data_IF_900587773617
#
_entry.id   IF_900587773617
#
_cell.length_a   1.000
_cell.length_b   1.000
_cell.length_c   1.000
_cell.angle_alpha   90.00
_cell.angle_beta   90.00
_cell.angle_gamma   90.00
#
_symmetry.space_group_name_H-M   'P 1'
#
loop_
_entity.id
_entity.type
_entity.pdbx_description
1 polymer ?
#
# COMPACT_ATOMS: atom_id res chain seq x y z
N UNK A 1 20.16 3.15 -4.98
CA UNK A 1 20.00 3.88 -5.45
C UNK A 1 18.69 3.57 -5.94
N UNK A 2 17.91 4.75 -5.76
CA UNK A 2 16.03 4.99 -6.52
C UNK A 2 16.32 5.32 -7.45
N UNK A 3 15.61 4.41 -8.02
CA UNK A 3 15.24 4.24 -9.88
C UNK A 3 15.14 5.92 -10.53
N UNK A 4 13.78 6.64 -9.29
CA UNK A 4 13.11 7.58 -9.70
C UNK A 4 13.29 8.71 -8.10
N UNK A 5 13.78 9.70 -8.42
CA UNK A 5 13.22 10.68 -7.41
C UNK A 5 12.20 11.87 -7.76
N UNK A 6 11.33 12.39 -7.14
CA UNK A 6 10.11 13.39 -7.18
C UNK A 6 10.50 14.16 -6.23
N UNK A 7 11.14 15.44 -6.62
CA UNK A 7 11.04 16.54 -5.65
C UNK A 7 9.85 17.20 -6.03
N UNK A 8 9.09 17.17 -5.25
CA UNK A 8 7.71 17.78 -4.69
C UNK A 8 7.83 19.20 -3.80
N UNK A 9 7.15 20.39 -3.64
CA UNK A 9 7.79 21.51 -2.92
C UNK A 9 7.84 20.77 -1.37
N UNK A 10 7.05 20.59 -0.63
CA UNK A 10 7.49 20.45 0.55
C UNK A 10 7.72 18.32 0.77
N UNK A 11 7.41 18.06 -0.76
CA UNK A 11 7.55 16.09 -0.35
C UNK A 11 8.38 16.16 -1.23
N UNK A 12 9.03 14.28 -1.22
CA UNK A 12 9.51 14.03 -1.73
C UNK A 12 9.44 12.42 -2.15
N UNK A 13 9.29 11.98 -3.42
CA UNK A 13 8.94 10.10 -3.47
C UNK A 13 10.08 9.86 -4.19
N UNK A 14 10.79 8.61 -3.52
CA UNK A 14 11.97 8.23 -4.12
C UNK A 14 11.17 6.31 -4.85
N UNK A 15 11.07 6.40 -5.82
CA UNK A 15 10.49 5.30 -6.63
C UNK A 15 11.61 4.34 -6.81
N UNK A 16 12.23 3.12 -6.02
CA UNK A 16 12.65 2.02 -6.52
C UNK A 16 11.99 0.93 -6.88
N UNK A 17 13.20 -0.06 -7.19
CA UNK A 17 12.54 -1.44 -7.89
C UNK A 17 13.79 -2.13 -7.34
N UNK A 18 13.44 -3.00 -6.25
CA UNK A 18 14.63 -3.63 -5.71
C UNK A 18 14.44 -5.38 -5.75
N UNK A 19 15.60 -5.92 -5.98
CA UNK A 19 15.06 -7.70 -5.46
C UNK A 19 15.02 -7.71 -3.73
N UNK A 20 15.74 -7.27 -3.08
CA UNK A 20 15.73 -7.10 -1.35
C UNK A 20 14.39 -7.07 -1.29
N UNK A 21 13.47 -5.80 -1.67
CA UNK A 21 12.19 -5.51 -1.41
C UNK A 21 11.22 -6.55 -2.22
N UNK A 22 11.44 -6.67 -3.29
CA UNK A 22 10.70 -8.09 -4.01
C UNK A 22 10.71 -9.68 -3.25
N UNK A 23 12.17 -9.75 -2.80
CA UNK A 23 12.74 -11.27 -1.80
C UNK A 23 11.35 -11.20 -0.92
N UNK A 24 11.79 -10.04 0.08
CA UNK A 24 10.95 -9.36 1.31
C UNK A 24 9.29 -9.88 1.17
N UNK A 25 8.64 -8.97 0.28
CA UNK A 25 7.27 -8.71 -0.10
C UNK A 25 6.90 -10.02 -0.43
N UNK A 26 7.73 -10.69 -1.37
CA UNK A 26 6.81 -12.12 -1.90
C UNK A 26 7.02 -13.03 -0.92
N UNK A 27 8.09 -13.11 -0.11
CA UNK A 27 8.19 -14.71 1.01
C UNK A 27 6.82 -13.83 2.08
N UNK A 28 6.72 -12.21 2.10
CA UNK A 28 5.59 -12.65 3.30
C UNK A 28 4.47 -12.68 2.65
N UNK A 29 3.98 -12.16 1.85
CA UNK A 29 2.69 -12.68 1.46
C UNK A 29 2.53 -14.50 1.40
N UNK A 30 3.79 -15.42 0.83
CA UNK A 30 3.55 -16.80 0.40
C UNK A 30 3.19 -17.19 2.33
N UNK A 31 3.75 -16.56 2.58
CA UNK A 31 3.95 -16.90 4.47
C UNK A 31 2.21 -17.16 4.78
N UNK A 32 1.78 -16.03 4.53
CA UNK A 32 0.06 -16.39 4.73
C UNK A 32 0.46 -15.91 6.56
N UNK A 33 1.11 -15.12 6.93
CA UNK A 33 1.36 -14.63 8.28
C UNK A 33 0.31 -13.85 8.94
N UNK A 34 -0.39 -13.26 7.85
CA UNK A 34 -1.83 -12.28 8.36
C UNK A 34 -3.13 -12.93 7.17
N UNK A 35 -4.10 -12.60 7.57
CA UNK A 35 -5.20 -12.69 7.03
C UNK A 35 -5.29 -11.32 5.77
N UNK A 36 -4.28 -10.34 5.99
CA UNK A 36 -4.15 -9.76 4.45
C UNK A 36 -3.27 -10.01 3.27
N UNK A 37 -2.52 -10.78 3.79
CA UNK A 37 -2.13 -11.66 2.54
C UNK A 37 -2.76 -11.67 1.56
N UNK A 38 -2.08 -11.34 -0.28
CA UNK A 38 -2.79 -11.90 -0.72
C UNK A 38 -2.31 -12.65 -1.48
N UNK A 39 -3.23 -13.30 -1.90
CA UNK A 39 -3.79 -14.84 -2.11
C UNK A 39 -2.85 -15.08 -3.98
N UNK A 40 -2.27 -14.15 -4.62
CA UNK A 40 -2.29 -14.31 -5.91
C UNK A 40 -0.74 -14.80 -6.12
N UNK A 41 0.32 -14.62 -4.98
CA UNK A 41 1.48 -15.38 -5.04
C UNK A 41 1.04 -16.66 -4.91
N UNK A 42 0.77 -17.20 -3.46
CA UNK A 42 0.12 -18.73 -3.83
C UNK A 42 -0.37 -19.04 -4.58
N UNK A 43 -0.87 -18.71 -5.52
CA UNK A 43 -2.03 -19.27 -6.59
C UNK A 43 -0.72 -19.50 -7.56
N UNK A 44 -0.10 -18.66 -7.82
CA UNK A 44 1.25 -18.67 -8.71
C UNK A 44 1.75 -19.25 -8.82
N UNK A 45 2.23 -19.29 -7.38
CA UNK A 45 3.71 -20.53 -7.34
C UNK A 45 3.00 -21.95 -7.18
N UNK A 46 2.52 -22.24 -6.64
CA UNK A 46 0.76 -23.09 -6.72
C UNK A 46 0.80 -23.54 -8.07
N UNK A 47 0.86 -22.80 -9.36
CA UNK A 47 0.65 -23.14 -10.76
C UNK A 47 1.91 -23.77 -11.08
N UNK A 48 3.33 -22.74 -11.00
CA UNK A 48 4.10 -22.57 -11.77
C UNK A 48 5.30 -23.30 -11.36
N UNK A 49 5.39 -23.84 -10.23
CA UNK A 49 6.30 -24.41 -8.82
C UNK A 49 5.36 -25.71 -8.26
N UNK A 50 6.22 -26.50 -7.91
CA UNK A 50 5.97 -27.35 -6.11
C UNK A 50 6.14 -26.94 -5.33
N UNK A 51 5.88 -26.34 -4.91
CA UNK A 51 6.15 -26.32 -2.92
C UNK A 51 7.21 -27.78 -2.58
N UNK A 52 8.60 -27.54 -2.00
CA UNK A 52 8.85 -28.67 -1.48
C UNK A 52 8.87 -28.29 0.31
N UNK A 53 8.89 -29.78 0.87
CA UNK A 53 9.03 -29.84 1.94
C UNK A 53 9.57 -28.43 2.77
N UNK A 54 11.17 -28.49 2.35
CA UNK A 54 12.17 -27.05 2.72
C UNK A 54 11.64 -26.16 2.37
N UNK A 55 10.42 -25.74 1.44
CA UNK A 55 9.83 -24.19 1.37
C UNK A 55 8.80 -24.10 2.13
N UNK A 56 8.00 -25.13 3.17
CA UNK A 56 7.00 -25.46 3.78
C UNK A 56 7.47 -25.17 5.11
N UNK A 57 8.86 -25.45 5.76
CA UNK A 57 9.60 -24.92 6.81
C UNK A 57 10.04 -24.09 6.77
N UNK A 58 10.12 -23.61 5.57
CA UNK A 58 11.41 -22.36 5.59
C UNK A 58 9.96 -20.62 5.61
N UNK A 59 8.98 -21.12 5.23
CA UNK A 59 7.81 -19.89 5.41
C UNK A 59 7.44 -20.21 6.75
N UNK A 60 7.16 -21.42 7.30
CA UNK A 60 6.97 -21.47 8.76
C UNK A 60 7.58 -21.39 9.16
N UNK A 61 9.32 -20.71 9.25
CA UNK A 61 10.25 -20.23 10.22
C UNK A 61 9.87 -18.34 10.02
N UNK A 62 9.69 -17.88 8.31
CA UNK A 62 9.24 -16.75 8.59
C UNK A 62 8.33 -16.09 9.35
N UNK A 63 6.98 -16.85 8.66
CA UNK A 63 6.01 -16.66 9.83
C UNK A 63 5.93 -16.72 10.56
N UNK A 64 6.62 -17.04 11.61
CA UNK A 64 7.11 -17.26 12.56
C UNK A 64 7.71 -15.95 13.41
N UNK A 65 8.58 -15.62 12.86
CA UNK A 65 9.90 -14.18 12.79
C UNK A 65 8.82 -13.25 12.95
N UNK A 66 7.58 -13.50 11.70
CA UNK A 66 7.24 -12.06 10.99
C UNK A 66 6.02 -11.57 12.44
N UNK A 67 5.26 -12.90 12.68
CA UNK A 67 4.36 -12.81 14.21
C UNK A 67 5.30 -11.65 15.22
N UNK A 68 6.34 -11.75 15.27
CA UNK A 68 7.11 -11.10 16.63
C UNK A 68 7.11 -9.90 16.20
N UNK A 69 7.43 -9.51 14.60
CA UNK A 69 7.18 -8.37 14.66
C UNK A 69 6.13 -7.38 13.64
N UNK A 70 5.15 -6.90 14.75
CA UNK A 70 3.73 -6.25 13.66
C UNK A 70 4.44 -5.38 12.56
N UNK A 71 3.14 -4.90 11.50
CA UNK A 71 3.51 -4.16 10.90
C UNK A 71 4.05 -3.00 10.97
N UNK A 72 5.34 -2.67 10.28
CA UNK A 72 6.31 -1.61 10.02
C UNK A 72 7.00 -1.70 11.54
N UNK A 73 7.37 -2.77 12.20
CA UNK A 73 8.29 -2.67 13.17
C UNK A 73 9.50 -3.66 13.23
N UNK A 74 10.02 -3.19 11.98
CA UNK A 74 11.85 -3.34 11.86
C UNK A 74 11.87 -4.03 10.36
N UNK A 75 11.32 -5.28 9.92
CA UNK A 75 11.73 -5.97 8.81
C UNK A 75 11.13 -5.15 7.68
N UNK A 76 10.28 -4.18 7.54
CA UNK A 76 9.99 -3.31 6.20
C UNK A 76 10.97 -2.34 6.24
N UNK A 77 11.52 -1.79 7.28
CA UNK A 77 12.42 -0.81 7.62
C UNK A 77 14.36 -1.73 6.92
N UNK A 78 14.40 -2.79 7.15
CA UNK A 78 15.04 -3.67 6.92
C UNK A 78 15.00 -3.90 5.31
N UNK A 79 14.27 -4.35 4.64
CA UNK A 79 14.31 -5.02 3.32
C UNK A 79 13.39 -4.62 2.36
N UNK A 80 12.75 -3.32 2.69
CA UNK A 80 12.37 -2.46 1.55
C UNK A 80 13.28 -1.17 1.58
N UNK A 81 14.32 -1.85 0.51
CA UNK A 81 15.27 -0.89 0.59
C UNK A 81 16.33 -1.08 -0.60
N UNK A 82 17.07 -0.07 -0.98
CA UNK A 82 18.00 -0.36 -2.52
C UNK A 82 18.68 -0.95 -2.48
N UNK A 83 19.83 -1.11 -1.48
CA UNK A 83 20.84 -2.05 -0.90
C UNK A 83 20.47 -3.60 -1.28
N UNK A 84 21.32 -4.76 -1.56
CA UNK A 84 21.55 -6.17 -1.85
C UNK A 84 21.21 -6.67 -0.40
N UNK A 85 20.61 -7.65 -0.79
CA UNK A 85 20.34 -8.66 0.62
C UNK A 85 21.39 -8.70 1.63
N UNK A 86 22.33 -9.03 1.83
CA UNK A 86 23.67 -9.19 2.42
C UNK A 86 23.57 -7.81 3.20
N UNK A 87 24.23 -6.58 2.57
CA UNK A 87 24.15 -5.31 3.07
C UNK A 87 22.47 -5.21 3.56
N UNK A 88 21.63 -5.35 3.46
CA UNK A 88 20.79 -4.87 4.20
C UNK A 88 20.20 -5.67 5.57
N UNK A 89 20.82 -6.81 5.41
CA UNK A 89 20.85 -7.71 6.96
C UNK A 89 21.47 -7.11 7.36
N UNK A 90 23.10 -6.78 7.46
CA UNK A 90 23.90 -6.25 8.09
C UNK A 90 23.75 -4.67 8.60
N UNK A 91 22.58 -3.91 7.96
CA UNK A 91 22.31 -2.62 8.13
C UNK A 91 21.48 -3.09 9.21
N UNK A 92 20.36 -3.56 8.92
CA UNK A 92 18.81 -4.05 9.96
C UNK A 92 19.48 -4.62 11.34
N UNK A 93 20.47 -5.50 11.30
CA UNK A 93 21.30 -5.49 12.85
C UNK A 93 21.96 -4.91 13.28
N UNK A 94 22.56 -3.60 12.28
CA UNK A 94 23.63 -3.01 13.06
C UNK A 94 22.50 -2.00 13.71
N UNK A 95 21.47 -1.22 13.03
CA UNK A 95 20.19 -0.49 13.62
C UNK A 95 19.81 -0.87 14.60
N UNK A 96 19.43 -2.21 14.71
CA UNK A 96 18.64 -2.62 15.57
C UNK A 96 17.42 -3.19 15.38
N UNK A 97 17.04 -3.01 14.14
CA UNK A 97 15.85 -3.55 13.33
C UNK A 97 15.44 -4.87 13.65
N UNK A 98 16.56 -6.01 13.86
CA UNK A 98 16.15 -7.36 13.61
C UNK A 98 17.64 -7.91 14.31
N UNK A 99 17.22 -8.67 15.06
CA UNK A 99 18.55 -9.55 15.71
C UNK A 99 19.39 -9.99 14.86
N UNK A 100 20.44 -10.59 15.04
CA UNK A 100 21.69 -11.33 14.22
C UNK A 100 20.92 -13.07 13.86
N UNK A 101 20.41 -13.35 14.51
CA UNK A 101 19.55 -14.67 14.54
C UNK A 101 18.75 -14.82 13.73
N UNK A 102 17.72 -13.41 13.42
CA UNK A 102 16.76 -12.90 12.72
C UNK A 102 17.22 -12.88 10.80
N UNK A 103 18.46 -12.24 10.92
CA UNK A 103 19.05 -12.50 9.99
C UNK A 103 19.50 -13.31 8.81
N UNK A 104 20.13 -14.81 10.04
CA UNK A 104 20.40 -15.57 9.58
C UNK A 104 19.23 -16.47 9.00
N UNK A 105 18.21 -16.42 9.75
CA UNK A 105 16.91 -17.06 9.18
C UNK A 105 16.31 -16.67 8.11
N UNK A 106 15.80 -14.87 8.16
CA UNK A 106 15.75 -14.20 6.74
C UNK A 106 16.83 -14.53 5.62
N UNK A 107 17.81 -14.58 6.16
CA UNK A 107 18.91 -15.17 4.88
C UNK A 107 18.51 -16.61 3.84
N UNK A 108 18.19 -17.70 4.90
CA UNK A 108 18.42 -18.95 4.20
C UNK A 108 16.68 -18.60 3.63
N UNK A 109 15.96 -18.07 4.13
CA UNK A 109 14.58 -18.16 3.42
C UNK A 109 14.51 -17.36 2.12
N UNK A 110 14.91 -16.28 1.80
CA UNK A 110 15.07 -15.56 0.92
C UNK A 110 16.17 -16.28 -0.69
N UNK A 111 17.32 -16.12 0.03
CA UNK A 111 18.25 -17.26 -0.83
C UNK A 111 17.55 -18.26 -1.27
N UNK A 112 16.31 -19.22 -0.56
CA UNK A 112 15.36 -20.14 -1.03
C UNK A 112 14.62 -20.16 -2.12
N UNK A 113 14.04 -18.92 -1.94
CA UNK A 113 13.44 -18.11 -3.29
C UNK A 113 13.59 -17.32 -4.14
N UNK A 114 14.95 -17.11 -3.91
CA UNK A 114 15.62 -15.94 -4.69
C UNK A 114 15.45 -16.34 -6.42
N UNK A 115 15.75 -17.51 -6.84
CA UNK A 115 15.92 -17.88 -8.29
C UNK A 115 14.22 -17.67 -8.96
N UNK A 116 13.28 -18.06 -7.74
CA UNK A 116 11.68 -18.19 -8.61
C UNK A 116 11.31 -16.51 -8.51
N UNK A 117 11.30 -15.43 -7.51
CA UNK A 117 11.50 -14.47 -7.10
C UNK A 117 11.94 -13.55 -8.16
N UNK A 118 12.99 -13.69 -8.61
CA UNK A 118 14.07 -12.96 -9.70
C UNK A 118 13.43 -13.13 -11.06
N UNK A 119 12.77 -14.62 -11.46
CA UNK A 119 12.19 -14.59 -12.71
C UNK A 119 10.92 -13.72 -12.98
N UNK A 120 9.95 -13.73 -11.35
CA UNK A 120 8.23 -12.73 -11.40
C UNK A 120 9.06 -11.56 -11.82
N UNK A 121 10.13 -10.66 -10.85
CA UNK A 121 10.67 -9.84 -11.22
C UNK A 121 11.77 -9.34 -12.68
N UNK A 122 12.01 -9.91 -13.28
CA UNK A 122 12.64 -9.61 -14.83
C UNK A 122 11.50 -9.52 -15.64
N UNK A 123 10.88 -11.04 -15.45
CA UNK A 123 9.43 -11.26 -16.40
C UNK A 123 8.38 -9.80 -16.69
N UNK A 124 8.71 -8.96 -15.50
CA UNK A 124 7.72 -7.70 -15.27
C UNK A 124 8.44 -6.63 -15.48
N UNK A 125 9.47 -6.37 -15.29
CA UNK A 125 11.04 -5.37 -15.10
C UNK A 125 10.65 -4.12 -16.12
N UNK A 126 10.38 -4.28 -17.57
CA UNK A 126 9.50 -4.09 -18.33
C UNK A 126 8.30 -2.72 -18.32
N UNK A 127 7.23 -3.19 -17.26
CA UNK A 127 5.94 -2.69 -16.75
C UNK A 127 6.26 -1.84 -15.66
N UNK A 128 7.08 -2.28 -14.54
CA UNK A 128 7.54 -1.72 -13.62
C UNK A 128 8.40 -0.62 -14.08
N UNK A 129 9.49 -0.74 -14.54
CA UNK A 129 9.97 0.74 -15.46
C UNK A 129 8.43 1.55 -16.13
N UNK A 130 8.06 0.87 -16.68
CA UNK A 130 6.79 1.75 -17.62
C UNK A 130 5.91 2.32 -16.54
N UNK A 131 5.51 2.00 -15.39
CA UNK A 131 4.96 2.79 -14.38
C UNK A 131 5.72 3.91 -13.90
N UNK A 132 6.84 3.56 -13.26
CA UNK A 132 8.26 4.64 -12.89
C UNK A 132 8.13 5.75 -13.97
N UNK A 133 8.06 5.74 -14.97
CA UNK A 133 8.19 6.62 -16.09
C UNK A 133 6.86 7.43 -16.14
N UNK A 134 5.53 6.10 -15.97
CA UNK A 134 5.00 7.31 -15.54
C UNK A 134 4.66 8.36 -14.67
N UNK A 135 5.06 7.88 -13.51
CA UNK A 135 5.36 8.45 -12.14
C UNK A 135 5.85 9.83 -12.47
N UNK A 136 6.86 9.77 -13.77
CA UNK A 136 7.84 11.57 -14.30
C UNK A 136 7.36 11.67 -15.40
N UNK A 137 6.70 11.60 -15.84
CA UNK A 137 5.73 12.15 -17.26
C UNK A 137 4.23 12.73 -16.42
N UNK A 138 3.66 12.36 -15.40
CA UNK A 138 2.71 13.16 -14.72
C UNK A 138 3.19 13.86 -13.38
N UNK A 139 4.06 13.70 -13.26
CA UNK A 139 5.42 14.25 -12.25
C UNK A 139 4.00 16.23 -12.14
N UNK A 140 3.82 16.76 -12.62
CA UNK A 140 2.77 17.96 -12.38
C UNK A 140 1.74 18.18 -12.63
N UNK A 141 0.78 16.94 -12.22
CA UNK A 141 -0.48 16.11 -11.95
C UNK A 141 -0.32 16.21 -10.44
N UNK A 142 0.60 15.03 -10.37
CA UNK A 142 1.28 14.10 -9.15
C UNK A 142 1.64 15.52 -7.62
N UNK A 143 2.09 16.79 -8.36
CA UNK A 143 2.61 17.76 -7.61
C UNK A 143 1.27 18.81 -7.12
N UNK A 144 0.26 19.00 -8.23
CA UNK A 144 -0.93 19.24 -8.00
C UNK A 144 -1.76 19.08 -6.43
N UNK A 145 -1.98 17.24 -6.76
CA UNK A 145 -1.77 16.48 -6.07
C UNK A 145 -1.80 16.01 -4.71
N UNK A 146 -0.18 16.49 -4.68
CA UNK A 146 0.80 16.36 -3.56
C UNK A 146 0.01 17.61 -2.30
N UNK A 147 0.31 19.03 -3.17
CA UNK A 147 0.20 19.84 -2.46
C UNK A 147 -0.98 20.03 -1.98
N UNK A 148 -2.44 19.89 -2.71
CA UNK A 148 -3.82 19.38 -2.04
C UNK A 148 -3.74 18.62 -0.88
N UNK A 149 -3.24 17.36 -0.95
CA UNK A 149 -3.19 16.51 0.10
C UNK A 149 -2.57 17.02 1.79
N UNK A 150 -0.82 17.52 0.95
CA UNK A 150 -0.50 18.13 2.04
C UNK A 150 -1.25 18.99 2.90
N UNK A 151 -1.77 20.51 1.88
CA UNK A 151 -2.46 21.14 2.44
C UNK A 151 -3.79 21.09 3.44
N UNK A 152 -4.29 20.14 2.93
CA UNK A 152 -5.83 19.13 3.37
C UNK A 152 -4.98 18.64 4.51
N UNK A 153 -3.94 18.29 4.60
CA UNK A 153 -3.45 17.28 5.87
C UNK A 153 -2.46 18.61 6.09
N UNK A 154 -2.93 19.53 6.81
CA UNK A 154 -2.04 20.37 7.62
C UNK A 154 -0.61 20.97 7.13
N UNK A 155 -0.49 21.34 5.65
CA UNK A 155 0.97 21.15 5.33
C UNK A 155 2.49 20.32 5.59
N UNK A 156 2.13 18.79 6.77
CA UNK A 156 3.13 18.06 6.50
C UNK A 156 3.93 17.33 5.36
N UNK A 157 4.77 17.72 5.44
CA UNK A 157 6.04 17.30 4.57
C UNK A 157 6.25 15.85 4.36
N UNK A 158 6.60 15.16 3.38
CA UNK A 158 6.24 13.19 3.10
C UNK A 158 7.49 13.39 2.23
N UNK A 159 8.75 12.42 2.96
CA UNK A 159 9.81 11.53 2.45
C UNK A 159 9.07 10.52 2.19
N UNK A 160 8.53 9.73 0.83
CA UNK A 160 7.91 8.34 0.94
C UNK A 160 9.02 7.83 -0.29
N UNK A 161 9.67 6.37 0.66
CA UNK A 161 9.76 5.77 -0.33
C UNK A 161 9.01 4.50 -0.89
N UNK A 162 9.09 4.46 -1.94
CA UNK A 162 7.95 3.78 -2.73
C UNK A 162 8.64 2.45 -3.68
N UNK A 163 8.74 0.99 -3.28
CA UNK A 163 8.63 0.09 -3.87
C UNK A 163 7.77 -0.44 -4.64
N UNK A 164 8.03 -0.33 -5.79
CA UNK A 164 7.63 -1.48 -7.17
C UNK A 164 7.49 -2.62 -6.86
N UNK A 165 6.56 -3.53 -6.84
CA UNK A 165 6.98 -5.03 -6.53
C UNK A 165 6.03 -5.22 -8.17
N UNK A 166 6.49 -6.28 -8.92
CA UNK A 166 5.76 -7.28 -9.70
C UNK A 166 5.19 -7.97 -9.33
N UNK A 167 3.90 -7.66 -9.69
CA UNK A 167 2.18 -8.92 -9.15
C UNK A 167 2.77 -9.98 -10.25
N UNK A 168 2.81 -11.63 -10.17
CA UNK A 168 2.38 -12.61 -10.97
C UNK A 168 1.23 -12.27 -11.70
N UNK A 169 0.01 -11.55 -11.22
CA UNK A 169 -1.21 -11.40 -12.01
C UNK A 169 -1.28 -10.75 -12.87
N UNK A 170 -2.16 -10.31 -13.61
CA UNK A 170 -2.24 -9.85 -14.72
C UNK A 170 -3.31 -8.44 -14.32
N UNK A 171 -4.41 -8.56 -13.26
CA UNK A 171 -5.01 -7.79 -13.08
C UNK A 171 -5.25 -7.51 -11.59
N UNK A 172 -4.78 -8.23 -10.60
CA UNK A 172 -4.98 -8.15 -8.94
C UNK A 172 -3.70 -7.51 -8.82
N UNK A 173 -3.56 -5.82 -7.95
CA UNK A 173 -2.47 -5.81 -7.51
C UNK A 173 -2.88 -5.65 -6.39
N UNK A 174 -2.66 -5.01 -5.37
CA UNK A 174 -2.33 -4.17 -3.89
C UNK A 174 -1.72 -3.01 -3.49
N UNK A 175 -0.97 -3.12 -2.40
CA UNK A 175 -0.40 -1.71 -1.73
C UNK A 175 -0.75 -1.24 -0.48
N UNK A 176 0.46 -0.65 0.22
CA UNK A 176 -0.06 -0.65 1.61
C UNK A 176 1.36 0.35 1.86
N UNK A 177 1.01 1.38 2.98
CA UNK A 177 2.38 2.24 3.32
C UNK A 177 2.34 1.73 4.85
N UNK A 178 3.20 0.75 5.08
CA UNK A 178 4.02 0.14 6.48
C UNK A 178 5.00 0.74 6.94
N UNK A 179 5.24 0.96 8.17
CA UNK A 179 6.77 1.31 8.18
C UNK A 179 7.41 2.49 7.92
N UNK A 180 6.52 3.61 7.59
CA UNK A 180 6.90 4.78 6.09
C UNK A 180 7.56 3.74 5.08
N UNK A 181 6.84 3.13 4.84
CA UNK A 181 7.11 2.81 3.38
C UNK A 181 5.88 2.84 2.31
N UNK A 182 5.84 2.95 1.18
CA UNK A 182 4.59 2.69 0.23
C UNK A 182 5.17 1.58 -0.83
N UNK A 183 4.39 0.26 -0.42
CA UNK A 183 4.69 -0.57 -1.25
C UNK A 183 3.32 -0.73 -2.45
N UNK A 184 3.94 -0.89 -3.54
CA UNK A 184 3.08 -1.07 -4.58
C UNK A 184 3.04 -1.94 -5.54
N UNK A 185 1.92 -2.99 -5.53
CA UNK A 185 2.04 -4.14 -6.79
C UNK A 185 1.61 -3.69 -7.81
N UNK A 186 2.38 -4.07 -9.27
CA UNK A 186 2.07 -3.77 -10.54
C UNK A 186 1.57 -4.98 -10.88
N UNK A 187 0.51 -4.61 -11.48
CA UNK A 187 -0.33 -6.20 -12.38
C UNK A 187 0.30 -5.91 -14.20
N UNK A 188 0.00 -7.13 -14.52
CA UNK A 188 0.19 -6.93 -16.29
C UNK A 188 -0.48 -6.43 -16.96
N UNK A 189 -1.80 -6.11 -16.75
CA UNK A 189 -2.08 -6.00 -17.77
C UNK A 189 -3.79 -5.15 -16.86
N UNK A 190 -3.31 -4.53 -16.04
CA UNK A 190 -4.67 -3.79 -15.17
C UNK A 190 -3.95 -1.90 -14.65
N UNK A 191 -4.70 -1.06 -14.46
CA UNK A 191 -3.60 0.34 -14.29
C UNK A 191 -3.68 0.29 -12.95
N UNK A 192 -2.19 0.34 -12.38
CA UNK A 192 -1.74 0.00 -10.79
C UNK A 192 -2.15 1.77 -10.26
N UNK A 193 -2.37 2.84 -11.42
CA UNK A 193 -1.96 4.18 -10.95
C UNK A 193 -3.31 4.95 -9.89
N UNK A 194 -4.91 4.34 -9.75
CA UNK A 194 -5.35 4.54 -9.08
C UNK A 194 -5.35 4.17 -7.70
N UNK A 195 -4.81 2.68 -7.41
CA UNK A 195 -3.82 2.24 -6.35
C UNK A 195 -3.12 3.08 -5.90
N UNK A 196 -2.28 3.34 -6.43
CA UNK A 196 -1.13 4.31 -6.02
C UNK A 196 -1.51 5.46 -5.67
N UNK A 197 -2.48 6.05 -6.24
CA UNK A 197 -3.06 7.12 -5.21
C UNK A 197 -3.65 7.34 -4.29
N UNK A 198 -4.22 5.91 -4.16
CA UNK A 198 -4.58 5.19 -2.46
C UNK A 198 -4.06 5.06 -1.87
N UNK A 199 -2.67 4.79 -2.16
CA UNK A 199 -1.78 4.38 -1.00
C UNK A 199 -1.24 5.52 -0.72
N UNK A 200 -1.18 6.58 -1.17
CA UNK A 200 -0.26 7.75 -1.36
C UNK A 200 -0.92 8.45 -0.47
N UNK A 201 -2.49 8.69 -0.40
CA UNK A 201 -3.21 9.29 1.02
C UNK A 201 -2.67 8.90 2.10
N UNK A 202 -2.83 7.49 1.94
CA UNK A 202 -2.42 6.72 3.63
C UNK A 202 -1.05 7.34 4.09
N UNK A 203 -0.19 7.76 3.25
CA UNK A 203 1.15 8.44 3.88
C UNK A 203 0.33 9.68 4.45
N UNK A 204 -0.42 10.75 3.84
CA UNK A 204 -0.72 11.81 4.56
C UNK A 204 -1.62 11.85 6.02
N UNK A 205 -2.41 10.89 5.59
CA UNK A 205 -3.30 10.60 7.03
C UNK A 205 -2.53 9.74 7.68
N UNK A 206 -1.61 8.75 7.87
CA UNK A 206 -1.11 8.68 8.90
C UNK A 206 -0.25 9.51 9.41
N UNK A 207 0.31 10.84 9.05
CA UNK A 207 1.30 11.85 9.92
C UNK A 207 -0.08 12.86 10.57
N UNK A 208 -1.36 12.15 10.26
CA UNK A 208 -2.82 12.70 11.25
C UNK A 208 -3.13 11.84 12.27
N UNK A 209 -2.27 10.47 12.11
CA UNK A 209 -3.13 9.21 12.90
C UNK A 209 -3.71 9.92 14.82
N UNK A 210 -3.05 10.64 14.94
CA UNK A 210 -3.18 11.06 16.63
C UNK A 210 -4.56 11.83 16.20
N UNK A 211 -4.86 12.86 15.47
CA UNK A 211 -6.29 13.38 15.33
C UNK A 211 -7.18 12.08 14.62
N UNK A 212 -7.18 11.03 14.06
CA UNK A 212 -8.15 10.20 13.49
C UNK A 212 -8.65 9.50 14.80
N UNK A 213 -7.36 9.01 15.94
CA UNK A 213 -8.06 8.49 16.51
C UNK A 213 -8.09 8.97 17.30
N UNK A 214 -8.06 10.17 18.07
CA UNK A 214 -8.94 11.19 19.00
C UNK A 214 -10.50 11.20 18.69
N UNK A 215 -10.41 11.62 17.73
CA UNK A 215 -12.37 11.06 16.82
C UNK A 215 -12.92 9.88 16.81
N UNK A 216 -12.22 8.95 16.18
CA UNK A 216 -13.14 8.11 16.83
C UNK A 216 -13.27 7.46 17.68
N UNK A 217 -12.40 8.01 19.22
CA UNK A 217 -12.56 7.05 20.15
C UNK A 217 -14.30 7.21 21.04
N UNK A 218 -14.69 8.18 20.38
CA UNK A 218 -16.34 8.51 20.42
C UNK A 218 -17.16 7.66 19.59
N UNK A 219 -17.01 7.18 18.82
CA UNK A 219 -17.77 6.62 17.48
C UNK A 219 -17.51 5.37 17.77
N UNK A 220 -18.56 4.23 16.85
CA UNK A 220 -18.77 2.98 16.08
C UNK A 220 -18.00 2.69 14.94
N UNK A 221 -17.06 3.55 14.63
CA UNK A 221 -16.44 3.82 13.58
C UNK A 221 -15.18 3.60 14.09
N UNK A 222 -13.44 2.37 13.48
CA UNK A 222 -12.74 2.44 13.93
C UNK A 222 -11.46 2.72 12.65
N UNK A 223 -10.25 2.52 13.31
CA UNK A 223 -9.23 3.84 12.67
C UNK A 223 -9.95 3.59 11.44
N UNK A 224 -9.27 2.40 10.83
CA UNK A 224 -8.96 1.39 9.62
C UNK A 224 -10.29 1.73 8.86
N UNK A 225 -11.43 1.54 9.24
CA UNK A 225 -13.01 2.21 8.29
C UNK A 225 -12.53 3.53 8.04
N UNK A 226 -12.32 4.15 8.70
CA UNK A 226 -12.39 5.98 8.31
C UNK A 226 -11.35 6.34 7.76
N UNK A 227 -10.07 5.71 8.01
CA UNK A 227 -8.96 5.47 6.81
C UNK A 227 -9.26 5.16 5.67
N UNK A 228 -9.67 3.60 5.49
CA UNK A 228 -9.90 3.55 4.60
C UNK A 228 -10.78 4.36 3.49
N UNK A 229 -11.66 4.51 3.98
CA UNK A 229 -13.50 5.24 3.60
C UNK A 229 -12.78 6.48 3.01
N UNK A 230 -11.64 7.53 3.78
CA UNK A 230 -11.39 9.01 3.42
C UNK A 230 -9.87 8.21 1.74
N UNK A 231 -9.71 7.38 1.55
CA UNK A 231 -8.98 6.80 1.30
C UNK A 231 -9.14 6.47 -0.71
N UNK A 232 -10.69 5.68 0.11
CA UNK A 232 -11.39 5.08 -1.39
C UNK A 232 -11.75 6.19 -2.01
N UNK A 233 -12.94 7.44 -1.00
CA UNK A 233 -13.52 8.17 -1.40
C UNK A 233 -12.24 9.57 -2.58
N UNK A 234 -11.24 9.32 -2.52
CA UNK A 234 -10.21 10.07 -3.21
C UNK A 234 -9.85 8.57 -4.04
N UNK A 235 -9.37 8.04 -4.52
CA UNK A 235 -9.14 7.00 -5.58
C UNK A 235 -9.59 5.59 -5.47
N UNK A 236 -10.74 5.23 -5.77
CA UNK A 236 -10.96 5.39 -7.13
C UNK A 236 -12.18 6.49 -7.24
N UNK A 237 -12.79 6.96 -5.69
CA UNK A 237 -13.92 7.75 -6.01
C UNK A 237 -13.40 9.22 -6.70
N UNK A 238 -12.30 10.27 -6.62
CA UNK A 238 -12.60 11.67 -6.93
C UNK A 238 -11.40 11.13 -8.45
N UNK A 239 -10.45 10.38 -8.08
CA UNK A 239 -9.22 10.63 -9.08
C UNK A 239 -9.23 8.76 -9.34
N UNK A 240 -9.44 8.71 -10.90
CA UNK A 240 -9.65 7.15 -11.67
C UNK A 240 -9.49 7.58 -12.64
N UNK A 241 -8.24 6.38 -13.18
CA UNK A 241 -8.27 6.27 -14.73
C UNK A 241 -9.69 5.73 -14.98
N UNK A 242 -9.83 6.33 -16.58
CA UNK A 242 -11.19 6.20 -17.19
C UNK A 242 -11.41 6.92 -17.89
N UNK A 243 -12.98 7.07 -18.48
CA UNK A 243 -13.61 8.13 -19.51
C UNK A 243 -13.94 9.12 -17.80
N UNK A 244 -14.36 10.22 -18.27
CA UNK A 244 -14.38 11.44 -17.75
C UNK A 244 -16.04 11.25 -16.82
N UNK A 245 -16.88 10.67 -17.76
CA UNK A 245 -18.29 10.39 -16.63
C UNK A 245 -18.41 9.07 -16.05
N UNK A 246 -17.40 8.46 -16.18
CA UNK A 246 -17.13 6.82 -15.84
C UNK A 246 -17.13 7.00 -13.71
N UNK A 247 -17.85 6.12 -13.07
CA UNK A 247 -18.06 5.91 -12.05
C UNK A 247 -17.31 4.91 -11.30
N UNK A 248 -16.01 4.52 -11.30
CA UNK A 248 -15.56 2.99 -10.67
C UNK A 248 -15.75 2.79 -9.85
N UNK A 249 -15.92 3.58 -8.45
CA UNK A 249 -16.21 3.31 -6.88
C UNK A 249 -17.59 2.94 -7.08
N UNK A 250 -18.47 3.94 -7.33
CA UNK A 250 -20.22 3.40 -7.56
C UNK A 250 -19.99 1.99 -8.06
N UNK A 251 -19.62 1.72 -9.12
CA UNK A 251 -19.85 0.42 -10.07
C UNK A 251 -19.67 -0.58 -9.48
N UNK A 252 -18.28 -0.40 -8.25
CA UNK A 252 -17.31 -1.83 -7.68
C UNK A 252 -18.51 -1.67 -6.17
N UNK A 253 -18.90 -0.31 -5.70
CA UNK A 253 -19.75 -0.81 -4.29
C UNK A 253 -20.96 -1.76 -4.84
N UNK A 254 -21.84 -0.92 -5.99
CA UNK A 254 -22.96 -1.69 -6.73
C UNK A 254 -22.50 -3.14 -7.05
N UNK A 255 -21.78 -3.75 -7.52
CA UNK A 255 -21.63 -5.08 -7.24
C UNK A 255 -21.49 -5.82 -6.25
N UNK A 256 -20.57 -5.25 -5.32
CA UNK A 256 -20.35 -5.79 -4.10
C UNK A 256 -21.43 -5.95 -3.55
N UNK A 257 -22.70 -5.07 -3.79
CA UNK A 257 -24.13 -4.90 -3.27
C UNK A 257 -25.26 -6.33 -3.86
N UNK A 258 -24.90 -6.31 -5.05
CA UNK A 258 -25.65 -8.07 -6.01
C UNK A 258 -25.02 -8.77 -5.56
N UNK A 259 -23.56 -8.81 -5.18
CA UNK A 259 -22.97 -10.31 -4.27
C UNK A 259 -23.13 -10.42 -3.24
N UNK A 260 -23.87 -9.70 -2.29
CA UNK A 260 -24.40 -9.84 -0.73
C UNK A 260 -23.29 -10.17 0.33
N UNK A 261 -21.87 -9.51 -0.49
CA UNK A 261 -20.75 -9.28 0.68
C UNK A 261 -20.89 -8.13 1.43
N UNK A 262 -21.57 -7.86 1.97
CA UNK A 262 -21.94 -6.78 3.05
C UNK A 262 -21.20 -6.77 4.70
N UNK A 263 -20.71 -8.26 4.86
CA UNK A 263 -19.66 -8.18 5.64
C UNK A 263 -18.10 -8.10 5.44
N UNK A 264 -17.61 -8.11 4.56
CA UNK A 264 -16.68 -7.86 3.95
C UNK A 264 -16.22 -6.97 4.39
N UNK A 265 -14.54 -6.77 5.05
CA UNK A 265 -14.35 -5.31 5.90
C UNK A 265 -13.90 -4.20 4.14
N UNK A 266 -13.71 -4.82 3.01
CA UNK A 266 -13.22 -4.47 2.18
C UNK A 266 -14.20 -3.72 0.93
N UNK A 267 -15.63 -4.27 1.15
CA UNK A 267 -16.89 -3.56 0.65
C UNK A 267 -17.62 -2.53 2.28
N UNK A 268 -17.16 -2.39 3.03
CA UNK A 268 -17.44 -1.34 4.43
C UNK A 268 -16.38 -0.47 4.08
N UNK A 269 -15.33 -0.47 3.76
CA UNK A 269 -14.58 0.38 3.47
C UNK A 269 -14.87 1.06 1.76
N UNK A 270 -15.10 0.80 0.74
CA UNK A 270 -15.24 1.54 -0.49
C UNK A 270 -16.79 1.57 -0.32
N UNK A 271 -18.08 1.60 0.69
CA UNK A 271 -18.95 1.94 0.50
C UNK A 271 -18.81 3.11 1.70
N UNK A 272 -18.31 3.29 2.62
CA UNK A 272 -17.54 4.41 3.47
C UNK A 272 -16.78 5.23 1.95
N UNK A 273 -15.97 4.99 1.34
CA UNK A 273 -15.47 5.78 0.27
C UNK A 273 -16.73 6.91 -0.84
N UNK A 274 -17.72 6.06 -0.93
CA UNK A 274 -18.57 6.36 -1.79
C UNK A 274 -19.55 7.21 -1.07
N UNK A 275 -19.99 6.95 0.06
CA UNK A 275 -20.64 8.35 0.88
C UNK A 275 -19.75 9.62 1.15
N UNK A 276 -18.23 9.11 1.47
CA UNK A 276 -17.22 10.43 1.68
C UNK A 276 -16.98 11.25 0.71
N UNK A 277 -17.05 10.75 -0.99
CA UNK A 277 -16.64 11.11 -2.14
C UNK A 277 -16.60 12.55 -2.18
N UNK A 278 -18.07 12.98 -1.97
CA UNK A 278 -18.71 14.17 -2.41
C UNK A 278 -18.05 15.38 -1.95
N UNK A 279 -18.48 15.40 -0.12
CA UNK A 279 -17.64 15.91 1.05
C UNK A 279 -16.29 15.88 0.94
N UNK A 280 -15.77 15.27 0.50
CA UNK A 280 -14.05 15.25 0.55
C UNK A 280 -13.74 16.17 -0.97
N UNK A 281 -14.41 15.48 -2.07
CA UNK A 281 -14.06 16.75 -3.44
C UNK A 281 -14.11 17.92 -2.80
N UNK A 282 -15.51 18.42 -2.28
CA UNK A 282 -15.92 19.83 -1.35
C UNK A 282 -14.30 20.19 -0.95
N UNK A 283 -14.12 19.35 0.04
CA UNK A 283 -12.81 19.83 0.87
C UNK A 283 -11.63 20.53 0.52
N UNK A 284 -11.56 19.45 -0.54
CA UNK A 284 -10.33 19.21 -1.36
C UNK A 284 -10.07 20.32 -2.29
N UNK A 285 -11.57 21.04 -2.74
CA UNK A 285 -11.45 22.29 -3.88
C UNK A 285 -11.65 23.78 -2.56
N UNK A 286 -11.80 23.44 -1.23
CA UNK A 286 -11.73 24.42 -0.70
C UNK A 286 -10.53 25.06 0.35
N UNK A 287 -9.91 26.34 -0.26
CA UNK A 287 -8.40 26.31 0.48
C UNK A 287 -8.30 26.52 1.79
N UNK A 288 -9.64 27.29 2.48
CA UNK A 288 -10.30 27.20 3.67
C UNK A 288 -10.60 25.64 4.34
N UNK A 289 -10.72 24.97 4.05
CA UNK A 289 -10.76 23.41 4.57
C UNK A 289 -9.22 22.45 4.49
N UNK A 290 -9.45 21.91 5.80
CA UNK A 290 -8.69 21.20 6.05
C UNK A 290 -9.00 19.30 6.64
N UNK A 291 -8.48 18.55 7.14
CA UNK A 291 -8.90 17.29 7.85
C UNK A 291 -9.38 17.74 8.99
N UNK A 292 -8.92 18.60 9.96
CA UNK A 292 -9.71 18.79 11.20
C UNK A 292 -11.14 19.79 10.91
N UNK A 293 -11.26 20.37 9.79
CA UNK A 293 -12.77 20.64 9.56
C UNK A 293 -13.33 19.67 8.61
N UNK A 294 -12.86 18.91 7.70
CA UNK A 294 -13.41 18.03 6.83
C UNK A 294 -14.04 16.48 8.05
N UNK A 295 -13.63 16.25 9.16
CA UNK A 295 -13.57 15.30 9.80
C UNK A 295 -15.22 14.98 10.69
N UNK A 296 -15.59 15.97 11.36
CA UNK A 296 -16.81 16.24 11.98
C UNK A 296 -17.80 16.21 10.73
N UNK A 297 -17.66 16.18 9.75
CA UNK A 297 -18.98 15.80 8.79
C UNK A 297 -18.77 14.50 8.29
N UNK A 298 -17.48 13.93 8.10
CA UNK A 298 -17.44 12.78 7.22
C UNK A 298 -17.72 11.98 8.87
N UNK A 299 -17.88 12.22 9.67
CA UNK A 299 -18.44 11.14 10.57
C UNK A 299 -19.68 11.11 10.98
N UNK A 300 -20.07 12.25 11.27
CA UNK A 300 -21.82 12.50 10.70
C UNK A 300 -22.19 11.69 9.61
N UNK A 301 -22.04 12.16 8.53
CA UNK A 301 -21.99 10.98 7.33
C UNK A 301 -21.99 9.29 7.45
N UNK A 302 -20.79 8.91 8.10
CA UNK A 302 -20.28 7.36 8.35
C UNK A 302 -21.60 6.82 9.43
N UNK A 303 -22.11 7.66 10.59
CA UNK A 303 -22.73 7.27 11.94
C UNK A 303 -24.05 6.97 11.22
N UNK A 304 -24.82 7.40 10.22
CA UNK A 304 -25.52 7.05 9.82
C UNK A 304 -26.03 5.65 9.32
N UNK A 305 -24.62 5.05 8.52
CA UNK A 305 -24.63 4.37 7.72
C UNK A 305 -24.17 2.52 8.75
N UNK A 306 -23.80 2.80 9.86
CA UNK A 306 -23.19 2.04 10.87
C UNK A 306 -24.48 1.07 11.52
N UNK A 307 -25.80 1.64 11.27
CA UNK A 307 -27.06 0.65 11.75
C UNK A 307 -27.46 -0.50 10.35
#
# INVERSE_FOLDING_TARGET
MPYLKLDLESSQLSVSISLTAHLFHIVDQLSEWSVYCHKQYLDYFNATSEFTLIDRELLTKHKELRMRHNWGEGLEQTFYTDIDLDSALEEGVRIGYIFAEEARIEKEVFENFKSRITTIMNDNLAILHSFAERLQSEKDQLLEMVNTLSRFCMNYPVLVPVFLIASPHDRNGGGGYNGGVLTLEIPRAHDAYPMFLHELFHVFLNSQRELLEKIIKTEKITYQQLNEGIAYALSPGIFHSGEPDSDPLFEIVRRDEENQLSKNPLVVFRRYGLELRSTLREALRDDSQNLETFLPNAIEILRDKVQ
#
